data_IF_945121120488
#
_entry.id   IF_945121120488
#
_cell.length_a   1.000
_cell.length_b   1.000
_cell.length_c   1.000
_cell.angle_alpha   90.00
_cell.angle_beta   90.00
_cell.angle_gamma   90.00
#
_symmetry.space_group_name_H-M   'P 1'
#
loop_
_entity.id
_entity.type
_entity.pdbx_description
1 polymer ?
#
# COMPACT_ATOMS: atom_id res chain seq x y z
N UNK A 1 -58.52 18.92 -13.19
CA UNK A 1 -57.35 17.35 -13.09
C UNK A 1 -56.20 17.57 -13.47
N UNK A 2 -54.92 18.24 -12.54
CA UNK A 2 -53.59 18.63 -12.64
C UNK A 2 -53.30 17.69 -12.08
N UNK A 3 -52.18 16.46 -12.25
CA UNK A 3 -51.29 15.87 -11.48
C UNK A 3 -50.10 16.09 -11.26
N UNK A 4 -50.08 16.66 -10.51
CA UNK A 4 -48.63 17.03 -10.03
C UNK A 4 -47.93 15.57 -9.86
N UNK A 5 -46.73 15.52 -10.57
CA UNK A 5 -45.66 15.05 -10.27
C UNK A 5 -44.33 15.56 -9.39
N UNK A 6 -44.53 14.96 -8.47
CA UNK A 6 -43.30 14.92 -7.28
C UNK A 6 -41.93 14.11 -7.74
N UNK A 7 -41.33 14.72 -8.38
CA UNK A 7 -39.97 14.20 -8.32
C UNK A 7 -39.17 14.56 -7.10
N UNK A 8 -38.76 13.40 -5.88
CA UNK A 8 -38.02 13.80 -4.90
C UNK A 8 -36.96 12.62 -5.38
N UNK A 9 -35.64 13.02 -5.84
CA UNK A 9 -34.31 12.19 -6.13
C UNK A 9 -33.42 12.61 -5.22
N UNK A 10 -33.20 11.87 -4.10
CA UNK A 10 -31.94 11.90 -3.02
C UNK A 10 -30.90 10.87 -3.82
N UNK A 11 -29.72 11.52 -4.00
CA UNK A 11 -28.58 10.26 -4.72
C UNK A 11 -28.40 9.31 -3.23
N UNK A 12 -29.46 7.72 -3.96
CA UNK A 12 -28.84 6.97 -3.25
C UNK A 12 -27.15 6.75 -3.17
N UNK A 13 -26.50 6.19 -2.35
CA UNK A 13 -25.43 5.30 -2.05
C UNK A 13 -25.28 3.86 -2.72
N UNK A 14 -24.82 3.56 -3.97
CA UNK A 14 -24.71 2.29 -4.34
C UNK A 14 -24.10 1.39 -3.40
N UNK A 15 -24.89 -0.17 -2.99
CA UNK A 15 -24.40 -1.06 -2.55
C UNK A 15 -23.67 -1.93 -2.62
N UNK A 16 -22.74 -2.80 -1.93
CA UNK A 16 -21.50 -3.27 -2.18
C UNK A 16 -21.80 -4.58 -2.47
N UNK A 17 -22.54 -5.15 -3.99
CA UNK A 17 -22.87 -6.42 -3.89
C UNK A 17 -22.51 -6.52 -5.56
N UNK A 18 -21.76 -5.86 -6.27
CA UNK A 18 -21.50 -5.90 -7.28
C UNK A 18 -19.57 -5.05 -7.75
N UNK A 19 -19.15 -6.43 -7.94
CA UNK A 19 -17.40 -5.73 -8.15
C UNK A 19 -17.86 -4.56 -8.88
N UNK A 20 -17.42 -3.02 -8.82
CA UNK A 20 -17.41 -2.50 -9.46
C UNK A 20 -16.37 -2.82 -11.00
N UNK A 21 -16.13 -2.57 -11.94
CA UNK A 21 -15.28 -2.52 -13.12
C UNK A 21 -14.16 -2.02 -12.53
N UNK A 22 -12.79 -2.23 -11.94
CA UNK A 22 -12.21 -1.41 -10.96
C UNK A 22 -11.42 -1.45 -12.27
N UNK A 23 -11.02 0.38 -12.37
CA UNK A 23 -10.11 0.59 -13.38
C UNK A 23 -8.84 1.92 -12.46
N UNK A 24 -8.16 1.70 -13.14
CA UNK A 24 -7.04 2.89 -12.83
C UNK A 24 -7.80 4.10 -13.46
N UNK A 25 -6.68 5.21 -12.53
CA UNK A 25 -6.79 6.36 -12.80
C UNK A 25 -6.08 6.62 -14.19
N UNK A 26 -6.54 7.21 -14.78
CA UNK A 26 -6.09 7.37 -15.90
C UNK A 26 -4.81 8.47 -15.87
N UNK A 27 -4.88 9.50 -14.92
CA UNK A 27 -3.86 10.58 -14.52
C UNK A 27 -2.33 10.13 -14.04
N UNK A 28 -3.02 9.47 -12.71
CA UNK A 28 -1.77 9.25 -11.89
C UNK A 28 -1.53 7.78 -12.15
N UNK A 29 -2.20 6.83 -12.65
CA UNK A 29 -1.54 5.91 -12.67
C UNK A 29 -1.49 5.35 -11.67
N UNK A 30 -1.36 5.53 -10.66
CA UNK A 30 -1.18 5.54 -8.99
C UNK A 30 -2.29 4.53 -7.88
N UNK A 31 -3.68 4.90 -8.48
CA UNK A 31 -4.85 4.43 -7.27
C UNK A 31 -6.19 4.53 -8.59
N UNK A 32 -6.91 3.30 -8.18
CA UNK A 32 -8.02 3.13 -8.38
C UNK A 32 -8.82 4.39 -8.76
N UNK A 33 -9.69 4.30 -9.89
CA UNK A 33 -10.39 5.78 -10.19
C UNK A 33 -11.69 5.75 -9.56
N UNK A 34 -11.71 6.74 -8.84
CA UNK A 34 -12.82 6.57 -8.05
C UNK A 34 -14.42 7.01 -8.57
N UNK A 35 -13.86 7.98 -10.03
CA UNK A 35 -14.77 8.73 -10.87
C UNK A 35 -14.63 8.90 -12.35
N UNK A 36 -15.54 9.22 -12.89
CA UNK A 36 -15.11 9.42 -14.47
C UNK A 36 -15.71 10.55 -14.87
N UNK A 37 -15.02 11.31 -15.75
CA UNK A 37 -15.33 12.66 -15.93
C UNK A 37 -16.33 12.55 -17.01
N UNK A 38 -17.75 13.08 -17.20
CA UNK A 38 -18.92 13.34 -17.64
C UNK A 38 -18.61 13.83 -18.91
N UNK A 39 -17.86 14.34 -19.07
CA UNK A 39 -17.36 15.38 -20.80
C UNK A 39 -16.39 14.40 -21.53
N UNK A 40 -15.18 13.92 -20.92
CA UNK A 40 -14.21 13.26 -21.94
C UNK A 40 -14.15 11.44 -21.71
N UNK A 41 -15.29 11.30 -20.38
CA UNK A 41 -15.16 9.68 -20.41
C UNK A 41 -13.60 9.28 -19.25
N UNK A 42 -12.90 10.56 -19.27
CA UNK A 42 -11.85 10.09 -18.41
C UNK A 42 -12.01 9.94 -16.85
N UNK A 43 -11.04 8.61 -16.50
CA UNK A 43 -11.28 7.77 -15.17
C UNK A 43 -10.61 8.46 -14.59
N UNK A 44 -10.63 9.35 -12.64
CA UNK A 44 -9.41 9.76 -11.85
C UNK A 44 -10.07 8.81 -10.78
N UNK A 45 -8.66 9.32 -10.14
CA UNK A 45 -8.92 8.94 -8.36
C UNK A 45 -9.27 9.97 -7.07
N UNK A 46 -9.17 11.12 -7.80
CA UNK A 46 -9.40 12.46 -6.91
C UNK A 46 -9.34 14.01 -7.50
N UNK A 47 -10.27 14.49 -7.04
CA UNK A 47 -10.42 15.96 -7.49
C UNK A 47 -8.99 16.79 -7.86
N UNK A 48 -7.44 16.68 -7.46
CA UNK A 48 -6.42 16.95 -8.15
C UNK A 48 -6.03 16.12 -9.53
N UNK A 49 -6.32 14.78 -9.20
CA UNK A 49 -6.16 14.21 -10.77
C UNK A 49 -7.64 14.44 -11.53
N UNK A 50 -8.44 15.22 -11.06
CA UNK A 50 -9.78 15.83 -12.09
C UNK A 50 -9.09 17.42 -12.70
N UNK A 51 -8.52 17.92 -11.68
CA UNK A 51 -7.86 19.20 -12.13
C UNK A 51 -6.83 19.45 -13.16
N UNK A 52 -6.04 18.65 -13.10
CA UNK A 52 -4.81 17.91 -13.77
C UNK A 52 -5.77 16.96 -14.95
N UNK A 53 -6.34 16.49 -15.41
CA UNK A 53 -6.76 15.33 -16.33
C UNK A 53 -6.55 16.33 -17.67
N UNK A 54 -7.14 17.48 -17.69
CA UNK A 54 -7.87 18.22 -19.13
C UNK A 54 -8.34 19.75 -18.61
N UNK A 55 -7.60 20.79 -19.06
CA UNK A 55 -8.25 22.00 -18.81
C UNK A 55 -9.33 22.52 -19.58
N UNK A 56 -9.57 21.99 -20.96
CA UNK A 56 -10.89 22.21 -21.28
C UNK A 56 -11.71 21.73 -20.49
N UNK A 57 -12.05 20.34 -20.02
CA UNK A 57 -13.08 19.40 -19.25
C UNK A 57 -13.24 20.59 -17.78
N UNK A 58 -11.66 20.84 -17.21
CA UNK A 58 -12.34 21.53 -15.97
C UNK A 58 -12.56 23.06 -15.99
N UNK A 59 -11.98 23.70 -16.84
CA UNK A 59 -12.60 25.26 -17.42
C UNK A 59 -14.00 25.15 -17.57
N UNK A 60 -14.16 23.96 -18.79
CA UNK A 60 -16.43 24.37 -18.96
C UNK A 60 -16.86 23.81 -18.31
N UNK A 61 -16.38 22.92 -17.05
CA UNK A 61 -17.34 22.52 -15.68
C UNK A 61 -16.97 23.97 -15.13
N UNK A 62 -16.19 24.48 -14.77
CA UNK A 62 -16.35 25.28 -13.42
C UNK A 62 -16.93 26.78 -14.45
N UNK A 63 -16.65 26.84 -15.48
CA UNK A 63 -17.66 27.88 -16.34
C UNK A 63 -19.17 27.52 -16.30
N UNK A 64 -19.60 26.66 -16.49
CA UNK A 64 -20.82 26.18 -16.83
C UNK A 64 -21.59 25.90 -15.19
N UNK A 65 -20.78 25.38 -14.28
CA UNK A 65 -21.23 25.41 -12.75
C UNK A 65 -21.23 27.29 -12.55
N UNK A 66 -20.53 28.08 -12.56
CA UNK A 66 -20.34 29.14 -12.44
C UNK A 66 -21.53 30.16 -12.81
N UNK A 67 -21.10 29.75 -14.10
CA UNK A 67 -22.97 30.38 -15.33
C UNK A 67 -24.17 29.53 -14.86
N UNK A 68 -24.10 28.74 -14.33
CA UNK A 68 -25.55 28.37 -13.87
C UNK A 68 -26.06 28.87 -12.68
N UNK A 69 -24.97 29.04 -11.64
CA UNK A 69 -25.42 29.77 -10.54
C UNK A 69 -25.30 31.20 -10.51
N UNK A 70 -24.87 32.42 -11.32
CA UNK A 70 -25.36 33.02 -11.71
C UNK A 70 -26.41 33.35 -12.82
N UNK A 71 -26.93 32.73 -13.72
CA UNK A 71 -28.44 32.34 -14.17
C UNK A 71 -29.24 32.27 -12.82
N UNK A 72 -29.52 31.29 -11.93
CA UNK A 72 -30.44 31.31 -10.23
C UNK A 72 -30.16 32.67 -9.80
N UNK A 73 -28.50 33.19 -9.37
CA UNK A 73 -28.73 34.78 -9.05
C UNK A 73 -28.84 35.94 -10.07
N UNK A 74 -30.00 36.20 -10.36
CA UNK A 74 -30.86 37.20 -10.69
C UNK A 74 -29.52 38.41 -10.36
N UNK A 75 -28.61 38.70 -11.17
CA UNK A 75 -28.00 39.72 -11.05
C UNK A 75 -27.48 40.87 -12.19
N UNK A 76 -27.13 42.08 -12.31
CA UNK A 76 -26.98 42.78 -13.02
C UNK A 76 -25.15 42.72 -13.64
N UNK A 77 -25.55 42.82 -14.84
CA UNK A 77 -24.67 42.69 -16.07
C UNK A 77 -23.19 43.34 -15.65
N UNK A 78 -22.93 44.51 -14.42
CA UNK A 78 -22.04 45.22 -14.22
C UNK A 78 -21.17 44.21 -13.19
N UNK A 79 -22.16 43.29 -12.30
CA UNK A 79 -21.03 42.86 -10.98
C UNK A 79 -20.72 41.08 -11.87
N UNK A 80 -21.48 40.63 -12.71
CA UNK A 80 -20.38 39.63 -13.70
C UNK A 80 -19.46 40.01 -14.18
N UNK A 81 -19.34 40.78 -14.81
CA UNK A 81 -17.86 41.81 -15.27
C UNK A 81 -16.83 41.83 -13.90
N UNK A 82 -17.45 42.36 -12.94
CA UNK A 82 -16.42 42.02 -11.70
C UNK A 82 -15.91 41.03 -11.12
N UNK A 83 -17.46 40.36 -11.26
CA UNK A 83 -16.56 38.66 -10.62
C UNK A 83 -15.41 38.06 -11.25
N UNK A 84 -15.55 38.09 -12.87
CA UNK A 84 -14.64 37.63 -14.10
C UNK A 84 -13.22 38.11 -13.64
N UNK A 85 -13.36 39.18 -13.31
CA UNK A 85 -12.09 40.16 -13.72
C UNK A 85 -11.51 39.63 -12.19
N UNK A 86 -11.68 39.61 -11.17
CA UNK A 86 -11.42 38.83 -9.41
C UNK A 86 -11.06 37.29 -9.96
N UNK A 87 -11.32 36.38 -10.65
CA UNK A 87 -10.99 34.72 -10.67
C UNK A 87 -10.33 35.30 -11.51
N UNK A 88 -9.73 36.21 -13.01
CA UNK A 88 -8.74 36.32 -13.47
C UNK A 88 -7.66 36.70 -12.76
N UNK A 89 -7.65 37.66 -11.75
CA UNK A 89 -6.31 37.83 -10.96
C UNK A 89 -6.11 36.94 -9.94
N UNK A 90 -6.80 36.07 -9.47
CA UNK A 90 -6.54 35.47 -8.52
C UNK A 90 -5.15 33.76 -9.35
N UNK A 91 -5.75 33.72 -10.38
CA UNK A 91 -5.44 32.75 -11.48
C UNK A 91 -3.85 33.19 -12.41
N UNK A 92 -3.83 34.27 -11.76
CA UNK A 92 -2.71 35.08 -12.36
C UNK A 92 -1.64 35.17 -11.39
N UNK A 93 -2.14 35.78 -10.04
CA UNK A 93 -1.23 35.01 -9.06
C UNK A 93 -1.01 34.41 -8.21
N UNK A 94 -1.67 32.70 -8.82
CA UNK A 94 -1.53 31.68 -8.12
C UNK A 94 0.32 31.36 -9.55
N UNK A 95 0.11 31.67 -10.55
CA UNK A 95 1.22 31.21 -11.36
C UNK A 95 2.23 32.23 -11.31
N UNK A 96 2.80 32.79 -10.53
CA UNK A 96 3.95 34.23 -10.21
C UNK A 96 4.71 34.15 -8.81
N UNK A 97 4.33 33.25 -7.72
CA UNK A 97 4.80 32.89 -6.68
C UNK A 97 6.31 31.89 -6.59
N UNK A 98 7.05 32.13 -7.44
CA UNK A 98 8.19 31.12 -7.34
C UNK A 98 9.36 32.48 -8.03
N UNK A 99 9.83 33.14 -6.91
CA UNK A 99 11.70 33.52 -6.94
C UNK A 99 12.01 34.31 -5.78
N UNK A 100 13.07 34.18 -5.38
CA UNK A 100 13.49 34.93 -4.22
C UNK A 100 13.56 33.52 -3.02
N UNK A 101 14.56 33.56 -2.23
CA UNK A 101 16.15 34.16 -2.16
C UNK A 101 17.38 33.03 -1.39
N UNK A 102 18.25 33.34 -2.10
CA UNK A 102 19.79 33.33 -1.16
C UNK A 102 20.31 32.22 -0.17
N UNK A 103 21.46 32.07 -0.93
CA UNK A 103 22.53 31.44 -0.27
C UNK A 103 22.74 31.82 1.48
N UNK A 104 23.00 30.73 2.30
CA UNK A 104 24.38 31.12 3.41
C UNK A 104 24.51 29.78 3.86
N UNK A 105 25.77 29.48 3.30
CA UNK A 105 26.76 28.04 4.14
C UNK A 105 27.02 28.86 5.68
N UNK A 106 26.54 27.90 6.11
CA UNK A 106 26.54 27.74 7.33
C UNK A 106 27.38 26.26 8.04
N UNK A 107 28.32 26.06 8.05
CA UNK A 107 29.22 24.72 8.94
C UNK A 107 29.39 24.51 9.97
N UNK A 108 28.06 24.23 10.77
CA UNK A 108 28.30 24.06 12.30
C UNK A 108 28.58 22.64 12.68
N UNK A 109 29.60 22.01 12.64
CA UNK A 109 29.91 20.30 13.45
C UNK A 109 29.69 20.37 14.77
N UNK A 110 28.09 19.80 15.38
CA UNK A 110 28.12 19.24 16.48
C UNK A 110 27.39 18.29 16.53
N UNK A 111 27.90 17.17 17.69
CA UNK A 111 27.94 16.26 18.68
C UNK A 111 26.35 15.15 17.81
N UNK A 112 26.75 13.82 18.21
CA UNK A 112 26.58 13.00 17.50
C UNK A 112 25.49 12.02 18.02
N UNK A 113 24.51 12.77 18.77
CA UNK A 113 23.33 12.29 19.40
C UNK A 113 22.44 11.88 18.34
N UNK A 114 21.06 11.11 18.81
CA UNK A 114 19.89 10.84 18.18
C UNK A 114 18.69 12.22 17.74
N UNK A 115 19.27 12.76 16.79
CA UNK A 115 18.34 14.02 16.89
C UNK A 115 16.97 13.47 16.04
N UNK A 116 16.01 13.98 17.08
CA UNK A 116 14.67 14.11 16.51
C UNK A 116 14.21 14.91 15.31
N UNK A 117 13.13 14.31 14.49
CA UNK A 117 12.75 15.50 13.35
C UNK A 117 11.73 16.42 14.69
N UNK A 118 11.41 16.28 15.87
CA UNK A 118 10.49 17.23 16.12
C UNK A 118 11.34 18.87 16.93
N UNK A 119 12.43 17.93 17.05
CA UNK A 119 13.85 19.04 17.73
C UNK A 119 14.44 20.05 16.60
N UNK A 120 14.30 20.05 15.50
CA UNK A 120 14.61 20.54 14.13
C UNK A 120 14.03 22.07 14.47
N UNK A 121 14.63 23.35 13.83
CA UNK A 121 14.07 24.26 13.35
C UNK A 121 12.77 24.42 12.27
N UNK A 122 12.46 25.08 12.33
CA UNK A 122 11.12 24.96 11.19
C UNK A 122 12.04 26.03 9.46
N UNK A 123 13.38 26.05 9.47
CA UNK A 123 14.19 26.41 8.61
C UNK A 123 14.48 24.63 8.54
N UNK A 124 15.52 24.07 9.33
CA UNK A 124 15.51 23.12 9.15
C UNK A 124 14.75 21.73 8.86
N UNK A 125 13.50 21.91 9.04
CA UNK A 125 12.31 21.23 8.58
C UNK A 125 11.99 21.42 7.71
N UNK A 126 11.83 22.82 7.05
CA UNK A 126 12.28 22.88 5.52
C UNK A 126 12.99 22.66 4.23
N UNK A 127 14.45 22.85 5.02
CA UNK A 127 15.74 22.15 4.43
C UNK A 127 15.73 20.78 4.37
N UNK A 128 14.93 19.93 5.19
CA UNK A 128 15.05 18.35 5.20
C UNK A 128 14.18 17.80 4.38
N UNK A 129 13.10 18.74 4.32
CA UNK A 129 11.52 18.38 3.48
C UNK A 129 11.57 18.47 2.51
N UNK A 130 12.44 20.18 1.99
CA UNK A 130 13.26 19.83 0.20
C UNK A 130 14.32 19.21 -0.43
N UNK A 131 14.87 18.27 0.58
CA UNK A 131 16.22 17.58 0.50
C UNK A 131 15.46 15.71 0.02
N UNK A 132 14.50 15.98 1.27
CA UNK A 132 13.54 14.56 0.47
C UNK A 132 12.97 14.34 -0.54
N UNK A 133 12.15 16.21 -0.86
CA UNK A 133 11.18 16.06 -2.03
C UNK A 133 12.19 16.43 -3.34
N UNK A 134 13.24 16.54 -3.51
CA UNK A 134 14.09 16.47 -4.25
C UNK A 134 15.32 15.16 -4.45
N UNK A 135 14.89 14.09 -3.53
CA UNK A 135 14.92 13.18 -3.53
C UNK A 135 16.57 12.90 -3.15
N UNK A 136 17.23 14.21 -2.77
CA UNK A 136 18.69 14.07 -2.49
C UNK A 136 18.81 13.07 -1.70
N UNK A 137 18.22 12.64 -0.39
CA UNK A 137 18.39 11.74 0.46
C UNK A 137 18.14 10.66 0.39
N UNK A 138 18.17 10.40 -0.95
CA UNK A 138 17.81 8.89 -1.62
C UNK A 138 18.89 8.19 -1.44
N UNK A 139 20.03 8.92 -1.77
CA UNK A 139 21.62 8.87 -2.33
C UNK A 139 22.31 8.09 -0.68
N UNK A 140 21.97 8.50 0.09
CA UNK A 140 22.02 8.41 1.83
C UNK A 140 21.02 6.67 2.61
N UNK A 141 20.53 6.46 1.91
CA UNK A 141 19.42 5.08 1.71
C UNK A 141 19.79 4.07 1.13
N UNK A 142 20.64 3.32 2.02
CA UNK A 142 20.45 1.51 1.45
C UNK A 142 19.24 1.15 1.40
N UNK A 143 19.09 0.77 0.37
CA UNK A 143 18.22 0.27 -0.04
C UNK A 143 17.96 -1.67 0.25
N UNK A 144 17.28 -1.75 1.22
CA UNK A 144 17.01 -3.22 1.72
C UNK A 144 16.50 -4.00 0.88
N UNK A 145 17.52 -5.37 0.63
CA UNK A 145 17.13 -6.19 -0.08
C UNK A 145 16.24 -7.54 0.74
N UNK A 146 14.89 -7.31 0.05
CA UNK A 146 14.30 -8.64 1.10
C UNK A 146 14.68 -10.26 0.55
N UNK A 147 14.67 -10.44 2.05
CA UNK A 147 15.15 -12.02 2.68
C UNK A 147 15.14 -12.99 1.27
N UNK A 148 13.47 -12.94 1.32
CA UNK A 148 13.12 -13.89 0.21
C UNK A 148 13.85 -13.66 -0.97
N UNK A 149 14.15 -13.00 -1.17
CA UNK A 149 15.20 -12.99 -2.91
C UNK A 149 16.50 -13.57 -3.04
N UNK A 150 17.16 -13.45 -1.43
CA UNK A 150 18.89 -13.59 -1.37
C UNK A 150 18.59 -15.26 -1.19
N UNK A 151 20.02 -15.62 -1.87
CA UNK A 151 20.20 -16.97 -2.19
C UNK A 151 20.27 -17.91 -1.14
N UNK A 152 20.53 -17.13 0.04
CA UNK A 152 20.26 -18.03 1.54
C UNK A 152 19.31 -18.43 1.91
N UNK A 153 17.60 -17.80 1.51
CA UNK A 153 16.28 -18.43 1.74
C UNK A 153 16.11 -19.53 0.89
N UNK A 154 17.31 -20.29 0.14
CA UNK A 154 16.69 -21.72 -0.38
C UNK A 154 17.26 -22.41 0.68
N UNK A 155 17.93 -22.43 0.94
CA UNK A 155 18.35 -22.76 2.25
C UNK A 155 17.63 -23.09 3.57
N UNK A 156 16.66 -22.40 3.59
CA UNK A 156 15.91 -22.48 4.74
C UNK A 156 15.57 -24.18 5.26
N UNK A 157 15.87 -24.44 6.13
CA UNK A 157 15.32 -25.64 6.98
C UNK A 157 14.92 -25.54 8.34
N UNK A 158 14.15 -26.47 8.87
CA UNK A 158 13.44 -26.31 9.94
C UNK A 158 13.42 -27.97 10.68
N UNK A 159 13.71 -28.15 12.27
CA UNK A 159 13.26 -29.72 12.78
C UNK A 159 11.83 -30.29 12.04
N UNK A 160 11.61 -31.51 12.27
CA UNK A 160 10.21 -32.21 11.64
C UNK A 160 9.19 -31.63 12.81
N UNK A 161 9.71 -30.67 14.39
CA UNK A 161 8.71 -30.13 15.08
C UNK A 161 8.65 -29.10 14.68
N UNK A 162 8.94 -28.11 13.54
CA UNK A 162 9.17 -26.92 13.77
C UNK A 162 9.70 -25.86 13.82
N UNK A 163 10.75 -26.00 14.65
CA UNK A 163 11.82 -25.71 15.10
C UNK A 163 13.05 -25.38 14.27
N UNK A 164 13.70 -24.09 14.79
CA UNK A 164 14.85 -23.13 14.07
C UNK A 164 15.82 -24.62 14.12
N UNK A 165 16.94 -25.07 13.16
CA UNK A 165 17.73 -25.96 13.44
C UNK A 165 19.29 -25.24 13.91
N UNK A 166 19.55 -24.05 13.31
CA UNK A 166 20.54 -23.19 13.88
C UNK A 166 20.15 -21.84 15.05
N UNK A 167 20.95 -22.04 16.04
CA UNK A 167 21.35 -21.15 17.03
C UNK A 167 22.03 -20.20 16.55
N UNK A 168 22.00 -18.71 16.78
CA UNK A 168 23.03 -18.03 17.03
C UNK A 168 24.03 -18.04 18.08
N UNK A 169 25.28 -19.17 18.52
CA UNK A 169 25.64 -19.42 19.76
C UNK A 169 26.04 -17.70 20.08
N UNK A 170 24.88 -17.70 21.21
CA UNK A 170 25.35 -16.55 22.04
C UNK A 170 26.59 -16.57 22.67
N UNK A 171 27.38 -15.62 22.63
CA UNK A 171 28.90 -15.66 22.86
C UNK A 171 29.00 -15.81 24.83
N UNK A 172 29.28 -16.95 25.04
CA UNK A 172 29.31 -17.27 25.94
C UNK A 172 31.10 -17.50 26.93
N UNK A 173 31.80 -17.24 25.87
CA UNK A 173 32.79 -16.64 25.69
C UNK A 173 34.03 -15.49 25.89
N UNK A 174 33.40 -14.77 26.77
CA UNK A 174 33.77 -13.52 26.74
C UNK A 174 34.84 -13.25 28.11
N UNK A 175 35.91 -14.51 28.03
CA UNK A 175 36.55 -14.30 29.02
C UNK A 175 38.05 -14.96 28.49
N UNK A 176 38.10 -15.54 27.10
CA UNK A 176 39.31 -15.89 26.58
C UNK A 176 40.23 -15.51 25.49
N UNK A 177 41.12 -14.79 25.19
CA UNK A 177 41.46 -14.47 23.45
C UNK A 177 40.72 -13.28 22.98
N UNK A 178 41.44 -12.09 23.59
CA UNK A 178 41.50 -10.92 22.77
C UNK A 178 42.41 -11.28 21.22
N UNK A 179 41.91 -11.52 19.91
CA UNK A 179 42.28 -11.13 19.34
C UNK A 179 41.27 -10.02 18.00
N UNK A 180 41.87 -8.80 17.73
CA UNK A 180 41.33 -8.20 16.58
C UNK A 180 40.58 -8.56 15.12
N UNK A 181 39.63 -9.10 15.09
CA UNK A 181 39.08 -8.99 13.45
C UNK A 181 38.05 -8.55 13.68
N UNK A 182 37.45 -7.18 12.84
CA UNK A 182 36.27 -6.66 12.21
C UNK A 182 35.29 -7.30 11.61
N UNK A 183 34.90 -8.21 12.14
CA UNK A 183 33.15 -8.85 11.93
C UNK A 183 32.40 -8.22 12.25
N UNK A 184 31.65 -7.37 12.37
CA UNK A 184 30.84 -6.46 12.85
C UNK A 184 29.39 -7.95 12.86
N UNK A 185 28.82 -8.07 14.15
CA UNK A 185 27.57 -8.81 14.26
C UNK A 185 26.45 -8.60 13.02
N UNK A 186 26.77 -8.99 11.96
CA UNK A 186 25.68 -8.79 10.84
C UNK A 186 24.04 -9.56 11.45
N UNK A 187 23.24 -8.84 11.91
CA UNK A 187 22.28 -9.32 11.96
C UNK A 187 22.15 -10.52 10.96
N UNK A 188 21.33 -12.06 11.13
CA UNK A 188 20.69 -12.89 10.04
C UNK A 188 19.75 -12.20 9.58
N UNK A 189 20.31 -12.20 8.20
CA UNK A 189 19.50 -11.61 6.80
C UNK A 189 18.41 -12.46 6.67
N UNK A 190 18.15 -13.85 7.38
CA UNK A 190 16.62 -14.06 7.24
C UNK A 190 16.00 -14.66 8.43
N UNK A 191 14.67 -13.91 8.60
CA UNK A 191 14.00 -13.85 9.82
C UNK A 191 14.19 -15.28 10.97
N UNK A 192 14.67 -15.12 12.40
CA UNK A 192 14.21 -16.43 12.62
C UNK A 192 13.18 -17.12 13.09
N UNK A 193 13.11 -18.32 12.32
CA UNK A 193 11.70 -19.20 13.08
C UNK A 193 11.91 -19.70 14.12
N UNK A 194 10.34 -20.63 14.76
CA UNK A 194 10.22 -21.07 15.88
C UNK A 194 11.56 -21.26 16.95
N UNK A 195 11.42 -20.72 18.20
CA UNK A 195 12.36 -21.72 19.22
C UNK A 195 11.91 -22.69 19.88
N UNK A 196 9.80 -22.77 19.83
CA UNK A 196 9.58 -24.22 20.25
C UNK A 196 9.14 -24.63 19.36
N UNK A 197 8.60 -25.87 19.27
CA UNK A 197 7.83 -26.52 18.46
C UNK A 197 6.37 -26.35 18.43
N UNK A 198 6.48 -26.47 17.23
CA UNK A 198 4.90 -26.07 16.55
C UNK A 198 3.85 -27.28 17.02
N UNK A 199 2.82 -26.96 17.96
CA UNK A 199 1.86 -27.95 18.01
C UNK A 199 1.02 -28.14 17.15
N UNK A 200 0.15 -29.66 17.30
CA UNK A 200 -0.91 -29.78 16.20
C UNK A 200 -2.05 -28.83 16.20
N UNK A 201 -2.60 -28.36 15.12
CA UNK A 201 -3.71 -27.45 14.84
C UNK A 201 -5.11 -28.32 15.30
N UNK A 202 -5.13 -29.15 15.35
CA UNK A 202 -6.51 -29.94 16.37
C UNK A 202 -6.02 -29.51 18.14
N UNK A 203 -4.99 -28.87 18.67
CA UNK A 203 -4.98 -28.80 20.01
C UNK A 203 -5.69 -27.21 20.39
N UNK A 204 -5.79 -26.50 19.14
CA UNK A 204 -5.59 -25.03 18.75
C UNK A 204 -7.29 -24.72 18.80
N UNK A 205 -8.00 -25.75 18.26
CA UNK A 205 -9.34 -25.40 18.04
C UNK A 205 -10.14 -26.96 17.84
N UNK A 206 -11.16 -26.63 17.97
CA UNK A 206 -11.99 -27.83 18.27
C UNK A 206 -13.09 -28.40 16.81
N UNK A 207 -13.53 -27.47 15.75
CA UNK A 207 -14.22 -27.74 15.12
C UNK A 207 -12.59 -27.72 13.83
N UNK A 208 -13.25 -28.15 12.62
CA UNK A 208 -12.51 -28.42 11.47
C UNK A 208 -11.84 -26.75 10.93
N UNK A 209 -10.63 -26.55 10.33
CA UNK A 209 -9.74 -25.49 9.75
C UNK A 209 -10.95 -25.34 8.83
N UNK A 210 -11.06 -23.93 8.16
CA UNK A 210 -11.65 -23.34 7.14
C UNK A 210 -10.74 -23.92 6.23
N UNK A 211 -11.72 -24.64 5.09
CA UNK A 211 -11.06 -24.79 3.60
C UNK A 211 -10.39 -23.58 2.82
N UNK A 212 -10.65 -22.63 3.02
CA UNK A 212 -10.01 -21.16 2.52
C UNK A 212 -9.22 -20.36 3.28
N UNK A 213 -7.98 -21.33 4.16
CA UNK A 213 -6.69 -20.70 5.09
C UNK A 213 -5.91 -20.63 3.97
N UNK A 214 -5.33 -21.07 2.98
CA UNK A 214 -4.82 -20.99 1.61
C UNK A 214 -4.83 -20.05 1.33
N UNK A 215 -5.61 -19.56 0.98
CA UNK A 215 -5.95 -18.39 0.65
C UNK A 215 -5.97 -16.66 1.38
N UNK A 216 -6.42 -16.92 2.76
CA UNK A 216 -6.15 -16.49 3.73
C UNK A 216 -4.91 -16.20 3.95
N UNK A 217 -3.58 -17.24 3.67
CA UNK A 217 -2.51 -17.01 3.73
C UNK A 217 -1.92 -16.06 2.80
N UNK A 218 -2.05 -15.94 1.17
CA UNK A 218 -2.05 -14.79 0.44
C UNK A 218 -1.91 -13.71 0.84
N UNK A 219 -3.21 -13.39 1.48
CA UNK A 219 -3.38 -11.98 1.90
C UNK A 219 -2.54 -11.55 3.03
N UNK A 220 -2.36 -12.48 3.75
CA UNK A 220 -0.87 -12.55 4.96
C UNK A 220 0.36 -12.11 4.34
N UNK A 221 0.56 -13.07 3.25
CA UNK A 221 2.10 -12.52 2.70
C UNK A 221 2.18 -11.77 2.27
N UNK A 222 0.92 -11.19 1.70
CA UNK A 222 1.05 -9.81 0.49
C UNK A 222 1.47 -8.57 1.48
N UNK A 223 0.82 -8.74 2.74
CA UNK A 223 0.45 -7.33 3.62
C UNK A 223 1.81 -7.53 4.64
N UNK A 224 2.73 -8.85 5.08
CA UNK A 224 4.09 -8.48 5.51
C UNK A 224 4.73 -8.17 4.40
N UNK A 225 4.85 -8.35 3.19
CA UNK A 225 5.76 -8.03 2.05
C UNK A 225 5.80 -6.52 2.11
N UNK A 226 4.23 -6.06 2.32
CA UNK A 226 3.97 -4.71 1.71
C UNK A 226 4.50 -3.95 3.12
N UNK A 227 4.50 -4.28 4.45
CA UNK A 227 5.02 -3.69 5.33
C UNK A 227 6.85 -3.49 5.22
N UNK A 228 7.12 -4.79 4.96
CA UNK A 228 8.10 -4.71 5.06
C UNK A 228 9.18 -3.98 3.70
N UNK A 229 8.43 -3.87 3.29
CA UNK A 229 9.04 -2.58 1.79
C UNK A 229 8.22 -1.01 1.87
N UNK A 230 7.48 -1.10 3.02
CA UNK A 230 7.58 0.25 3.31
C UNK A 230 8.20 0.53 4.59
N UNK A 231 8.73 -0.39 5.13
CA UNK A 231 9.84 0.12 6.57
C UNK A 231 11.10 -0.32 6.00
N UNK A 232 11.61 -0.67 4.80
CA UNK A 232 12.77 -0.78 4.25
C UNK A 232 13.61 -2.06 4.93
N UNK A 233 12.57 -2.97 5.05
CA UNK A 233 13.15 -3.90 6.44
C UNK A 233 13.05 -3.82 8.12
N UNK A 234 12.95 -2.92 8.31
CA UNK A 234 13.62 -2.50 9.75
C UNK A 234 11.66 -2.02 10.39
N UNK A 235 11.17 -2.77 10.49
CA UNK A 235 9.71 -2.60 11.19
C UNK A 235 9.67 -2.41 12.66
N UNK A 236 10.22 -2.84 13.31
CA UNK A 236 11.68 -2.61 14.86
C UNK A 236 11.42 -1.08 15.30
N UNK A 237 11.80 -0.22 14.10
CA UNK A 237 12.19 1.57 14.11
C UNK A 237 10.69 2.04 14.61
N UNK A 238 9.46 1.31 14.28
CA UNK A 238 8.12 2.22 14.32
C UNK A 238 6.71 0.90 14.23
N UNK A 239 7.17 0.01 15.27
CA UNK A 239 6.47 -1.40 15.68
C UNK A 239 5.22 -1.34 15.27
N UNK A 240 4.44 -0.15 16.31
CA UNK A 240 2.89 0.12 15.92
C UNK A 240 2.27 0.26 15.11
N UNK A 241 3.13 1.20 14.21
CA UNK A 241 3.05 1.82 12.85
C UNK A 241 3.05 0.93 11.76
N UNK A 242 4.09 -0.31 11.99
CA UNK A 242 4.40 -1.02 11.26
C UNK A 242 3.37 -2.37 10.91
N UNK A 243 2.65 -2.74 12.75
CA UNK A 243 1.57 -3.27 13.15
C UNK A 243 0.34 -2.74 12.36
N UNK A 244 -0.11 -1.38 12.82
CA UNK A 244 -1.05 -1.00 11.94
C UNK A 244 -1.13 -1.01 10.72
N UNK A 245 -0.03 -0.92 9.66
CA UNK A 245 0.21 -1.07 8.06
C UNK A 245 -0.83 -2.90 7.50
N UNK A 246 -0.27 -3.35 8.27
CA UNK A 246 -0.41 -4.95 8.43
C UNK A 246 -1.90 -5.22 8.17
N UNK A 247 -2.61 -4.44 9.98
CA UNK A 247 -4.10 -4.78 9.53
C UNK A 247 -5.15 -3.49 8.66
N UNK A 248 -4.32 -2.57 7.97
CA UNK A 248 -4.67 -1.76 7.23
C UNK A 248 -4.63 -1.89 5.53
N UNK A 249 -3.87 -3.05 5.61
CA UNK A 249 -4.11 -3.86 4.03
C UNK A 249 -4.35 -5.43 4.09
N UNK A 250 -4.34 -5.97 5.28
CA UNK A 250 -5.11 -7.45 5.56
C UNK A 250 -6.88 -6.98 5.74
N UNK A 251 -7.47 -7.88 4.79
CA UNK A 251 -8.47 -8.11 5.08
C UNK A 251 -8.45 -8.97 6.15
N UNK A 252 -7.70 -10.54 6.10
CA UNK A 252 -7.78 -11.16 7.07
C UNK A 252 -7.49 -10.76 8.06
N UNK A 253 -7.03 -10.01 8.82
CA UNK A 253 -6.36 -9.67 9.92
C UNK A 253 -6.71 -8.15 10.55
N UNK A 254 -7.22 -7.13 9.53
CA UNK A 254 -7.48 -6.09 9.99
C UNK A 254 -9.26 -6.00 9.96
N UNK A 255 -10.39 -6.57 8.98
CA UNK A 255 -11.67 -6.39 8.89
C UNK A 255 -11.81 -7.69 9.28
N UNK A 256 -11.15 -8.28 9.65
CA UNK A 256 -12.19 -10.24 10.12
C UNK A 256 -12.81 -10.62 8.53
N UNK A 257 -11.94 -10.31 7.36
CA UNK A 257 -12.44 -10.88 5.80
C UNK A 257 -12.18 -12.67 6.13
N UNK A 258 -12.56 -12.77 5.34
CA UNK A 258 -12.68 -14.47 4.79
C UNK A 258 -12.72 -14.69 2.96
N UNK A 259 -11.72 -14.14 2.84
CA UNK A 259 -11.55 -14.04 1.16
C UNK A 259 -11.78 -15.98 0.79
N UNK A 260 -12.65 -15.96 -0.30
CA UNK A 260 -12.84 -17.61 -1.10
C UNK A 260 -12.14 -17.92 -1.86
N UNK A 261 -11.27 -16.52 -2.29
CA UNK A 261 -10.19 -16.92 -3.55
C UNK A 261 -9.10 -16.05 -3.55
N UNK A 262 -8.31 -16.40 -4.67
CA UNK A 262 -7.15 -15.55 -4.40
C UNK A 262 -6.98 -14.27 -4.96
N UNK A 263 -8.25 -14.49 -6.13
CA UNK A 263 -8.40 -13.02 -6.98
C UNK A 263 -9.08 -12.03 -5.49
N UNK A 264 -9.92 -12.57 -4.90
CA UNK A 264 -10.86 -11.41 -3.82
C UNK A 264 -9.58 -10.96 -3.05
N UNK A 265 -8.47 -12.12 -2.12
CA UNK A 265 -7.91 -11.96 -1.17
C UNK A 265 -6.57 -10.49 -2.38
N UNK A 266 -6.21 -10.80 -3.36
CA UNK A 266 -5.12 -10.15 -3.66
C UNK A 266 -5.72 -8.49 -4.77
N UNK A 267 -7.35 -8.58 -4.91
CA UNK A 267 -7.89 -7.28 -5.14
C UNK A 267 -8.06 -6.79 -4.07
N UNK A 268 -8.41 -6.98 -2.80
CA UNK A 268 -8.69 -6.75 -1.89
C UNK A 268 -6.96 -5.50 -1.21
N UNK A 269 -6.19 -6.47 -1.26
CA UNK A 269 -4.68 -5.82 -0.82
C UNK A 269 -4.50 -4.91 -1.68
N UNK A 270 -4.32 -5.24 -3.26
CA UNK A 270 -4.00 -4.27 -3.98
C UNK A 270 -4.90 -2.91 -4.09
N UNK A 271 -6.43 -3.15 -3.61
CA UNK A 271 -6.70 -1.70 -3.27
C UNK A 271 -6.33 -0.63 -2.25
N UNK A 272 -6.09 -1.68 -1.19
CA UNK A 272 -5.25 -0.90 0.03
C UNK A 272 -4.35 -0.18 -0.06
N UNK A 273 -3.69 -1.01 -0.60
CA UNK A 273 -1.82 -0.51 -1.64
C UNK A 273 -1.75 0.42 -2.36
N UNK A 274 -3.03 0.68 -3.56
CA UNK A 274 -3.23 1.59 -4.72
C UNK A 274 -4.31 2.69 -3.77
N UNK A 275 -4.26 2.93 -2.35
CA UNK A 275 -5.26 3.75 -1.56
C UNK A 275 -4.58 5.03 -1.73
N UNK A 276 -5.20 6.46 -1.48
CA UNK A 276 -4.55 7.72 -0.70
C UNK A 276 -3.50 7.58 -0.12
N UNK A 277 -3.72 6.60 0.92
CA UNK A 277 -2.58 6.69 1.89
C UNK A 277 -1.20 6.25 2.15
N UNK A 278 -1.19 5.49 0.54
CA UNK A 278 -0.16 4.99 -0.01
C UNK A 278 0.85 5.24 -1.35
N UNK A 279 -0.20 6.63 -1.83
CA UNK A 279 0.15 6.80 -2.93
C UNK A 279 1.55 7.04 -3.84
N UNK A 280 2.39 7.33 -2.19
CA UNK A 280 3.84 7.45 -2.70
C UNK A 280 4.55 6.61 -3.31
N UNK A 281 4.12 5.10 -2.66
CA UNK A 281 4.79 3.82 -2.78
C UNK A 281 4.71 3.54 -4.32
N UNK A 282 4.49 3.98 -5.18
CA UNK A 282 4.43 3.55 -6.35
C UNK A 282 3.28 2.82 -7.20
N UNK A 283 2.22 2.98 -6.25
CA UNK A 283 1.01 2.75 -6.89
C UNK A 283 0.72 1.23 -7.54
N UNK A 284 -0.22 0.61 -9.12
CA UNK A 284 -0.27 -0.39 -9.44
C UNK A 284 0.89 -0.84 -9.60
N UNK A 285 1.60 -0.92 -10.06
CA UNK A 285 3.14 -1.27 -10.45
C UNK A 285 3.95 -2.12 -9.22
N UNK A 286 3.63 -1.05 -8.05
CA UNK A 286 4.43 -1.35 -6.92
C UNK A 286 3.87 -2.67 -6.49
N UNK A 287 2.51 -2.40 -6.21
CA UNK A 287 1.06 -3.61 -6.02
C UNK A 287 1.16 -4.74 -6.83
N UNK A 288 1.48 -5.34 -8.10
CA UNK A 288 1.75 -5.85 -8.98
C UNK A 288 3.29 -6.50 -8.58
N UNK A 289 3.95 -6.00 -8.11
CA UNK A 289 5.43 -6.18 -8.04
C UNK A 289 5.17 -7.14 -6.51
N UNK A 290 4.47 -6.86 -5.56
CA UNK A 290 4.08 -7.08 -4.46
C UNK A 290 3.72 -8.95 -4.69
N UNK A 291 2.53 -9.09 -5.78
CA UNK A 291 2.41 -10.37 -6.30
C UNK A 291 3.44 -11.26 -6.60
N UNK A 292 4.63 -10.26 -7.15
CA UNK A 292 6.03 -11.70 -7.13
C UNK A 292 6.62 -11.61 -5.63
N UNK A 293 6.38 -10.66 -4.93
CA UNK A 293 6.93 -11.18 -3.71
C UNK A 293 5.88 -12.69 -2.77
N UNK A 294 5.29 -12.28 -3.30
CA UNK A 294 4.15 -13.84 -3.15
C UNK A 294 4.67 -14.69 -3.13
N UNK A 295 4.67 -14.85 -4.72
CA UNK A 295 5.20 -15.96 -5.61
C UNK A 295 6.70 -16.50 -4.99
N UNK A 296 7.46 -15.62 -4.85
CA UNK A 296 9.00 -16.00 -4.40
C UNK A 296 9.05 -16.57 -2.72
N UNK A 297 7.98 -16.26 -2.29
CA UNK A 297 8.09 -16.99 -0.51
C UNK A 297 7.54 -18.15 -0.71
N UNK A 298 6.29 -18.27 -1.47
CA UNK A 298 5.31 -19.73 -2.31
C UNK A 298 6.27 -20.61 -2.46
N UNK A 299 7.31 -19.97 -3.40
CA UNK A 299 8.36 -21.19 -4.33
C UNK A 299 9.17 -21.64 -3.34
N UNK A 300 9.78 -21.03 -2.14
CA UNK A 300 10.90 -21.47 -1.02
C UNK A 300 10.22 -22.06 -0.05
N UNK A 301 8.85 -22.29 -0.24
CA UNK A 301 8.03 -23.28 0.47
C UNK A 301 7.72 -23.22 1.88
N UNK A 302 7.19 -24.15 2.89
CA UNK A 302 6.92 -24.26 4.48
C UNK A 302 7.91 -23.57 5.39
N UNK A 303 8.96 -24.23 5.36
CA UNK A 303 10.33 -23.25 6.04
C UNK A 303 10.16 -21.65 6.09
N UNK A 304 10.31 -21.13 4.69
CA UNK A 304 10.34 -19.73 4.51
C UNK A 304 9.01 -19.10 4.84
N UNK A 305 7.60 -19.96 4.66
CA UNK A 305 6.76 -19.74 5.14
C UNK A 305 6.33 -19.59 6.90
N UNK A 306 6.74 -20.60 7.07
CA UNK A 306 7.12 -20.21 9.15
C UNK A 306 7.53 -19.00 9.82
N UNK A 307 9.00 -19.21 9.11
CA UNK A 307 10.19 -18.06 9.14
C UNK A 307 8.76 -16.32 8.74
N UNK A 308 8.68 -16.25 7.97
CA UNK A 308 7.79 -14.81 7.83
C UNK A 308 6.83 -14.70 8.65
N UNK A 309 6.25 -15.64 9.04
CA UNK A 309 4.93 -15.81 10.08
C UNK A 309 5.34 -15.61 11.38
N UNK A 310 6.49 -16.33 11.84
CA UNK A 310 7.53 -16.00 13.09
C UNK A 310 7.74 -14.26 12.63
N UNK A 311 7.91 -13.85 11.96
CA UNK A 311 8.36 -12.40 11.86
C UNK A 311 7.17 -11.69 12.11
N UNK A 312 6.40 -11.93 11.38
CA UNK A 312 4.67 -11.15 11.24
C UNK A 312 4.22 -11.37 12.67
N UNK A 313 4.22 -12.61 13.66
CA UNK A 313 3.59 -12.28 14.95
C UNK A 313 4.64 -11.75 16.04
N UNK A 314 6.15 -11.32 15.76
CA UNK A 314 7.05 -10.55 17.00
C UNK A 314 6.19 -8.99 16.21
N UNK A 315 6.20 -8.82 14.87
CA UNK A 315 6.07 -7.59 14.37
C UNK A 315 4.72 -7.27 15.57
N UNK A 316 3.54 -7.94 15.38
CA UNK A 316 1.89 -7.69 15.79
C UNK A 316 2.40 -7.53 17.47
N UNK A 317 3.07 -8.46 17.55
CA UNK A 317 3.23 -8.27 19.31
C UNK A 317 3.97 -7.56 19.87
N UNK A 318 5.16 -6.76 19.12
CA UNK A 318 5.94 -5.49 19.66
C UNK A 318 4.75 -4.31 19.43
N UNK A 319 3.94 -4.04 18.16
CA UNK A 319 3.12 -2.98 18.25
C UNK A 319 1.92 -3.08 19.72
N UNK A 320 1.77 -4.34 20.23
CA UNK A 320 0.56 -4.61 21.26
C UNK A 320 1.71 -4.28 22.33
N UNK A 321 2.77 -4.61 22.29
CA UNK A 321 3.95 -3.75 24.13
C UNK A 321 3.78 -3.06 23.85
N UNK A 322 3.91 -1.79 23.15
CA UNK A 322 4.15 -0.79 22.70
C UNK A 322 2.99 0.04 23.45
N UNK A 323 1.86 -0.08 22.32
CA UNK A 323 0.39 0.41 22.40
C UNK A 323 0.04 0.31 23.98
N UNK A 324 0.48 -0.95 24.94
CA UNK A 324 0.55 -0.67 26.39
C UNK A 324 1.37 -0.36 27.58
N UNK A 325 2.58 0.09 26.76
CA UNK A 325 3.16 1.00 27.20
C UNK A 325 2.85 2.65 27.48
N UNK A 326 2.20 3.06 26.09
CA UNK A 326 1.51 4.05 25.97
C UNK A 326 0.23 3.93 27.11
N UNK A 327 -0.59 5.39 27.75
CA UNK A 327 -1.57 5.56 28.63
C UNK A 327 -2.78 5.97 27.52
N UNK A 328 -3.66 5.10 27.25
CA UNK A 328 -5.27 5.43 27.08
C UNK A 328 -5.39 6.23 26.36
N UNK A 329 -5.61 6.18 25.01
CA UNK A 329 -6.68 6.68 24.52
C UNK A 329 -7.88 5.86 24.12
N UNK A 330 -9.32 5.71 23.74
CA UNK A 330 -10.22 5.51 23.18
C UNK A 330 -9.92 4.36 22.17
N UNK A 331 -9.47 5.27 20.74
CA UNK A 331 -8.70 4.49 19.42
C UNK A 331 -7.68 3.31 20.21
N UNK A 332 -6.87 3.44 20.79
CA UNK A 332 -6.12 2.61 21.02
C UNK A 332 -6.78 1.43 21.31
N UNK A 333 -7.33 1.62 22.24
CA UNK A 333 -8.26 0.00 22.98
C UNK A 333 -8.54 -0.65 21.40
N UNK A 334 -9.36 0.13 20.42
CA UNK A 334 -10.02 -0.73 19.32
C UNK A 334 -8.40 -1.39 18.68
N UNK A 335 -7.44 -0.57 18.35
CA UNK A 335 -6.32 -1.24 17.43
C UNK A 335 -5.97 -2.32 18.25
N UNK A 336 -5.79 -1.94 19.59
CA UNK A 336 -5.15 -3.09 21.11
C UNK A 336 -5.44 -4.48 20.25
N UNK A 337 -7.39 -4.42 20.53
CA UNK A 337 -7.98 -6.00 20.11
C UNK A 337 -8.43 -6.49 18.72
N UNK A 338 -7.92 -5.73 17.88
CA UNK A 338 -7.46 -6.65 16.60
C UNK A 338 -6.18 -6.70 16.03
N UNK A 339 -4.81 -6.02 17.06
CA UNK A 339 -4.06 -6.83 16.68
C UNK A 339 -3.70 -7.90 18.03
N UNK A 340 -4.67 -7.91 18.95
CA UNK A 340 -4.37 -9.58 19.47
C UNK A 340 -5.23 -10.46 18.47
N UNK A 341 -6.25 -9.89 18.59
CA UNK A 341 -6.65 -11.30 17.39
C UNK A 341 -5.87 -11.37 16.36
N UNK A 342 -5.59 -10.34 15.33
CA UNK A 342 -4.48 -11.07 14.63
C UNK A 342 -2.87 -11.77 15.14
N UNK A 343 -2.82 -11.34 16.30
CA UNK A 343 -1.63 -12.35 16.83
C UNK A 343 -1.91 -13.92 17.00
N UNK A 344 -2.81 -14.18 17.38
CA UNK A 344 -3.76 -15.28 16.99
C UNK A 344 -4.07 -15.92 16.37
N UNK A 345 -4.75 -15.31 15.27
CA UNK A 345 -4.68 -15.41 13.93
C UNK A 345 -3.41 -15.90 12.86
N UNK A 346 -2.23 -15.22 13.20
CA UNK A 346 -1.36 -15.30 12.42
C UNK A 346 -0.29 -16.82 12.83
N UNK A 347 -0.37 -17.00 14.63
CA UNK A 347 0.34 -18.10 15.06
C UNK A 347 -0.30 -19.03 14.95
N UNK A 348 -2.22 -19.18 14.40
CA UNK A 348 -2.87 -20.50 14.12
C UNK A 348 -2.50 -20.92 12.37
N UNK A 349 -2.33 -19.63 12.19
CA UNK A 349 -2.07 -19.99 10.56
C UNK A 349 -0.77 -20.85 10.18
N UNK A 350 0.29 -20.25 11.24
CA UNK A 350 1.97 -20.74 11.57
C UNK A 350 1.67 -22.44 11.47
N UNK A 351 0.88 -22.49 12.93
CA UNK A 351 0.54 -24.57 12.98
C UNK A 351 0.13 -24.89 11.86
N UNK A 352 -0.70 -24.61 11.62
CA UNK A 352 -1.55 -24.72 10.19
C UNK A 352 -1.04 -25.21 8.68
N UNK A 353 0.21 -24.41 8.51
CA UNK A 353 1.23 -24.40 7.55
C UNK A 353 2.32 -25.28 7.72
N UNK A 354 2.55 -25.78 8.71
CA UNK A 354 3.47 -26.49 9.23
C UNK A 354 3.24 -28.21 8.89
N UNK A 355 1.50 -27.89 9.53
CA UNK A 355 1.18 -29.58 8.95
C UNK A 355 0.64 -29.90 7.43
N UNK A 356 0.90 -28.95 5.92
CA UNK A 356 0.64 -28.89 5.40
C UNK A 356 1.91 -29.90 4.46
N UNK A 357 1.07 -30.05 3.40
CA UNK A 357 2.09 -31.04 2.51
C UNK A 357 3.15 -29.96 1.73
N UNK A 358 4.46 -29.86 1.22
CA UNK A 358 4.83 -29.67 0.87
C UNK A 358 4.62 -28.90 -0.80
N UNK A 359 3.49 -29.65 -1.64
CA UNK A 359 3.01 -29.73 -2.69
C UNK A 359 2.34 -28.59 -2.61
N UNK A 360 1.72 -28.41 -1.35
CA UNK A 360 -0.01 -27.31 -1.32
C UNK A 360 1.00 -25.76 -1.69
N UNK A 361 2.29 -25.78 -1.65
CA UNK A 361 3.25 -24.29 -2.00
C UNK A 361 3.04 -24.06 -3.23
N UNK A 362 3.39 -25.28 -4.14
CA UNK A 362 3.33 -24.98 -5.47
C UNK A 362 2.11 -25.04 -6.42
N UNK A 363 1.35 -25.63 -5.65
CA UNK A 363 -0.37 -25.67 -6.17
C UNK A 363 -1.02 -24.21 -5.84
N UNK A 364 -0.70 -23.48 -4.63
CA UNK A 364 -0.77 -22.32 -4.56
C UNK A 364 -0.48 -21.06 -5.18
N UNK A 365 0.96 -21.30 -5.48
CA UNK A 365 1.55 -20.08 -6.72
C UNK A 365 0.96 -20.28 -8.05
N UNK A 366 0.44 -21.92 -8.13
CA UNK A 366 0.17 -21.75 -9.74
C UNK A 366 -1.36 -20.84 -9.86
N UNK A 367 -1.66 -21.17 -8.77
CA UNK A 367 -3.15 -20.35 -8.87
C UNK A 367 -2.75 -18.52 -8.99
N UNK A 368 -1.77 -18.43 -7.78
CA UNK A 368 -1.50 -16.56 -7.83
C UNK A 368 -1.16 -16.68 -9.12
N UNK A 369 -0.57 -16.74 -9.94
CA UNK A 369 0.61 -16.95 -10.93
C UNK A 369 -0.55 -16.67 -12.32
N UNK A 370 -1.69 -17.68 -12.05
CA UNK A 370 -2.92 -17.57 -12.91
C UNK A 370 -3.51 -16.39 -12.92
N UNK A 371 -3.79 -15.55 -11.90
CA UNK A 371 -5.20 -14.37 -11.26
C UNK A 371 -3.52 -13.43 -11.68
N UNK A 372 -2.73 -13.08 -11.77
CA UNK A 372 -1.55 -12.20 -11.88
C UNK A 372 -1.64 -11.94 -13.21
N UNK A 373 -1.47 -13.38 -14.14
CA UNK A 373 -1.56 -13.32 -15.90
C UNK A 373 -2.85 -12.34 -16.42
N UNK A 374 -3.97 -13.20 -15.62
CA UNK A 374 -5.20 -12.57 -15.43
C UNK A 374 -5.54 -11.15 -15.82
N UNK A 375 -5.06 -10.70 -14.81
CA UNK A 375 -4.91 -9.30 -14.24
C UNK A 375 -4.20 -8.00 -14.96
N UNK A 376 -3.55 -8.60 -15.65
CA UNK A 376 -2.46 -7.99 -16.68
C UNK A 376 -2.79 -8.17 -17.93
N UNK A 377 -3.62 -9.53 -18.14
CA UNK A 377 -4.10 -9.74 -19.75
C UNK A 377 -5.59 -8.47 -20.13
N UNK A 378 -5.98 -8.51 -18.98
CA UNK A 378 -6.92 -7.48 -18.55
C UNK A 378 -6.59 -6.55 -19.16
N UNK A 379 -5.30 -6.02 -18.55
CA UNK A 379 -5.26 -4.27 -19.43
C UNK A 379 -4.32 -4.33 -20.70
N UNK A 380 -3.57 -5.69 -21.36
CA UNK A 380 -3.53 -5.50 -22.24
C UNK A 380 -4.43 -5.84 -23.36
N UNK A 381 -5.03 -6.63 -23.37
CA UNK A 381 -6.53 -6.54 -24.27
C UNK A 381 -7.01 -5.18 -24.63
N UNK A 382 -7.14 -4.28 -23.09
CA UNK A 382 -8.10 -3.07 -23.25
C UNK A 382 -6.85 -2.00 -24.32
N UNK A 383 -5.73 -2.13 -24.17
CA UNK A 383 -5.13 -0.85 -24.73
C UNK A 383 -4.67 -1.45 -26.35
N UNK A 384 -5.28 -2.37 -26.27
CA UNK A 384 -5.27 -2.85 -27.78
C UNK A 384 -6.67 -2.33 -28.45
N UNK A 385 -7.63 -2.49 -27.44
CA UNK A 385 -9.14 -2.33 -27.98
C UNK A 385 -9.12 -0.67 -28.01
N UNK A 386 -8.45 0.12 -27.27
CA UNK A 386 -8.25 1.69 -27.27
C UNK A 386 -7.93 1.95 -28.54
N UNK A 387 -6.70 1.24 -28.65
CA UNK A 387 -5.77 1.41 -29.97
C UNK A 387 -6.21 1.03 -31.48
N UNK A 388 -7.42 0.10 -31.40
CA UNK A 388 -8.21 -0.54 -32.36
C UNK A 388 -9.14 0.82 -32.98
N UNK A 389 -10.00 1.48 -31.32
CA UNK A 389 -11.19 2.08 -31.49
C UNK A 389 -10.43 3.65 -32.11
N UNK A 390 -8.99 3.63 -32.12
CA UNK A 390 -8.37 5.04 -32.28
C UNK A 390 -7.74 4.94 -33.95
N UNK A 391 -7.82 3.95 -34.36
CA UNK A 391 -6.94 3.45 -35.65
C UNK A 391 -8.61 3.68 -36.90
N UNK A 392 -9.28 3.15 -36.17
CA UNK A 392 -10.57 3.13 -36.82
C UNK A 392 -11.36 4.35 -37.56
N UNK A 393 -11.20 5.43 -35.92
CA UNK A 393 -11.76 6.55 -35.90
C UNK A 393 -10.47 7.97 -36.87
N UNK A 394 -9.58 7.33 -37.53
CA UNK A 394 -8.75 7.90 -38.22
C UNK A 394 -8.91 8.06 -40.06
N UNK A 395 -10.25 6.97 -40.21
CA UNK A 395 -10.94 6.88 -41.39
C UNK A 395 -12.05 7.31 -41.98
N UNK A 396 -11.82 8.65 -42.62
CA UNK A 396 -12.91 9.16 -43.29
C UNK A 396 -12.64 10.74 -43.58
N UNK A 397 -11.87 11.77 -43.96
CA UNK A 397 -11.76 12.67 -44.15
C UNK A 397 -12.06 12.86 -45.59
N UNK A 398 -13.33 12.98 -45.77
CA UNK A 398 -13.75 13.25 -47.52
C UNK A 398 -14.52 14.86 -47.36
N UNK A 399 -13.33 15.88 -47.80
CA UNK A 399 -13.91 16.97 -48.75
C UNK A 399 -12.88 17.42 -48.94
N UNK A 400 -12.97 17.70 -50.59
CA UNK A 400 -12.08 17.97 -51.42
C UNK A 400 -12.49 19.38 -51.88
N UNK A 401 -12.05 20.18 -51.79
CA UNK A 401 -12.30 22.21 -52.19
C UNK A 401 -11.87 21.57 -54.10
N UNK A 402 -13.61 22.18 -54.38
CA UNK A 402 -12.66 23.29 -55.85
C UNK A 402 -13.90 24.82 -55.29
#
# INVERSE_FOLDING_TARGET
MEDTILTSEKPSNPSPLDPPSRFICHVCQKQFSQYTCPRCNSRYCSLHCYKSHSERCTESFMRENVMEEMKLMQSDEQTKRKMLDILKRFHSEEQEGMDDSMDDDDDDHEDGGPINYDDLSAEEKKRFQRAVASGELSKLIEAWDPWWLKSSSRTISLSKEGTRLIHPLAKEEALSSRQDDGAGDQPSEIPPGPDAPLPPVRKLISREPSPFLAVHLVDIIYSYCFTLRLYNGDWQSDAIGSATVVLNVSSVLGQAGQPETVLEALSYCLERTCSPEYRNMGGLQFGLGLVEDVLHILSLGGPALICLLCDLHRMVQAGEEELKAEKKRKSKTEIKSKLKLAEKKVYFIMCWVHEQPGEAWSSLAAIVRAEKSSALDCRAGKNLQIAELKTESKGKVLVEEL
#
